data_IF_402521270865
#
_entry.id   IF_402521270865
#
_cell.length_a   1.000
_cell.length_b   1.000
_cell.length_c   1.000
_cell.angle_alpha   90.00
_cell.angle_beta   90.00
_cell.angle_gamma   90.00
#
_symmetry.space_group_name_H-M   'P 1'
#
loop_
_entity.id
_entity.type
_entity.pdbx_description
1 polymer ?
#
# COMPACT_ATOMS: atom_id res chain seq x y z
N UNK A 1 10.28 17.34 10.81
CA UNK A 1 9.38 17.97 10.89
C UNK A 1 7.98 17.07 11.07
N UNK A 2 7.28 17.80 12.22
CA UNK A 2 5.92 16.69 12.33
C UNK A 2 5.12 16.83 11.54
N UNK A 3 4.57 15.09 11.25
CA UNK A 3 3.79 15.36 10.50
C UNK A 3 2.13 15.80 11.08
N UNK A 4 1.43 16.73 10.90
CA UNK A 4 0.43 17.36 11.38
C UNK A 4 -0.80 16.59 11.58
N UNK A 5 -1.28 15.58 10.39
CA UNK A 5 -1.80 14.57 10.02
C UNK A 5 -1.78 13.31 10.49
N UNK A 6 -0.59 12.90 9.63
CA UNK A 6 -0.48 11.28 10.00
C UNK A 6 1.01 11.23 11.39
N UNK A 7 0.42 11.23 12.45
CA UNK A 7 1.09 11.50 13.90
C UNK A 7 1.48 10.04 14.19
N UNK A 8 2.59 9.77 13.61
CA UNK A 8 3.21 8.32 13.30
C UNK A 8 2.42 7.33 12.86
N UNK A 9 1.50 7.44 12.23
CA UNK A 9 0.66 6.72 11.19
C UNK A 9 1.09 6.89 9.79
N UNK A 10 1.00 5.36 9.12
CA UNK A 10 1.02 5.11 7.33
C UNK A 10 0.20 5.87 6.99
N UNK A 11 0.30 6.71 5.89
CA UNK A 11 -0.50 7.76 5.54
C UNK A 11 -1.67 6.52 4.61
N UNK A 12 -2.09 5.83 4.52
CA UNK A 12 -2.81 4.77 4.34
C UNK A 12 -4.22 4.71 5.72
N UNK A 13 -3.47 4.94 6.47
CA UNK A 13 -4.36 4.23 7.60
C UNK A 13 -4.86 5.79 8.65
N UNK A 14 -4.04 7.03 8.28
CA UNK A 14 -4.51 8.49 8.55
C UNK A 14 -5.78 8.38 8.58
N UNK A 15 -6.57 8.91 9.63
CA UNK A 15 -7.95 9.57 9.69
C UNK A 15 -8.11 11.07 9.23
N UNK A 16 -9.62 11.25 9.14
CA UNK A 16 -9.57 12.66 8.88
C UNK A 16 -10.22 13.48 10.33
N UNK A 17 -10.21 12.92 11.42
CA UNK A 17 -10.87 13.50 12.58
C UNK A 17 -10.23 14.90 12.41
N UNK A 18 -11.03 16.32 12.60
CA UNK A 18 -10.63 17.39 13.09
C UNK A 18 -10.05 17.69 11.90
N UNK A 19 -9.84 17.42 10.87
CA UNK A 19 -8.82 17.74 9.60
C UNK A 19 -9.49 18.59 9.25
N UNK A 20 -9.11 19.81 8.36
CA UNK A 20 -9.25 20.46 7.18
C UNK A 20 -9.74 20.08 5.88
N UNK A 21 -10.70 20.98 5.14
CA UNK A 21 -11.19 20.67 4.26
C UNK A 21 -10.46 19.83 3.02
N UNK A 22 -9.39 20.64 2.72
CA UNK A 22 -8.49 19.88 1.97
C UNK A 22 -7.78 18.58 2.03
N UNK A 23 -7.98 18.51 3.64
CA UNK A 23 -7.25 16.74 3.95
C UNK A 23 -8.47 16.16 3.95
N UNK A 24 -9.09 16.26 4.26
CA UNK A 24 -10.48 15.26 3.81
C UNK A 24 -10.75 14.71 2.41
N UNK A 25 -10.30 15.73 1.77
CA UNK A 25 -10.49 15.91 0.03
C UNK A 25 -9.04 14.77 -0.43
N UNK A 26 -8.07 15.42 0.37
CA UNK A 26 -7.16 13.85 0.16
C UNK A 26 -7.14 13.30 0.33
N UNK A 27 -7.84 12.43 1.65
CA UNK A 27 -8.12 11.30 2.14
C UNK A 27 -9.59 10.38 1.53
N UNK A 28 -10.41 11.11 0.36
CA UNK A 28 -10.86 10.65 -0.36
C UNK A 28 -10.20 10.33 -2.31
N UNK A 29 -8.91 11.13 -1.98
CA UNK A 29 -8.55 11.17 -2.97
C UNK A 29 -7.60 9.77 -2.87
N UNK A 30 -6.75 9.80 -1.62
CA UNK A 30 -6.26 8.26 -1.48
C UNK A 30 -7.12 7.04 -2.06
N UNK A 31 -8.20 6.75 -1.12
CA UNK A 31 -9.05 5.97 -1.62
C UNK A 31 -8.95 5.38 -3.05
N UNK A 32 -9.59 6.62 -3.44
CA UNK A 32 -9.39 6.23 -5.34
C UNK A 32 -7.94 5.98 -5.82
N UNK A 33 -7.02 6.30 -5.44
CA UNK A 33 -5.56 6.40 -6.52
C UNK A 33 -4.60 5.19 -5.39
N UNK A 34 -4.88 4.81 -4.22
CA UNK A 34 -3.73 3.95 -3.82
C UNK A 34 -4.09 2.59 -4.43
N UNK A 35 -4.94 2.30 -4.82
CA UNK A 35 -4.86 0.65 -5.33
C UNK A 35 -4.73 0.70 -6.84
N UNK A 36 -4.19 2.10 -7.38
CA UNK A 36 -3.66 1.89 -8.68
C UNK A 36 -1.77 2.06 -8.34
N UNK A 37 -1.91 2.24 -7.41
CA UNK A 37 -0.19 2.41 -6.95
C UNK A 37 0.15 0.91 -6.85
N UNK A 38 1.25 0.34 -7.52
CA UNK A 38 1.85 -0.80 -7.30
C UNK A 38 3.62 0.27 -6.85
N UNK A 39 3.82 -0.98 -5.53
CA UNK A 39 4.96 -0.73 -5.16
C UNK A 39 6.19 -1.94 -5.68
N UNK A 40 6.73 -2.10 -6.49
CA UNK A 40 7.90 -2.95 -6.89
C UNK A 40 8.94 -2.97 -5.93
N UNK A 41 8.79 -3.96 -5.24
CA UNK A 41 10.48 -4.41 -3.93
C UNK A 41 11.49 -4.41 -5.02
N UNK A 42 12.70 -3.60 -4.00
CA UNK A 42 13.74 -4.03 -4.21
C UNK A 42 14.49 -3.52 -3.27
N UNK A 43 14.76 -2.58 -2.26
CA UNK A 43 15.17 -3.06 -1.33
C UNK A 43 14.38 -3.49 0.25
N UNK A 44 12.78 -3.40 -0.26
CA UNK A 44 11.54 -4.31 0.74
C UNK A 44 12.00 -2.83 1.97
N UNK A 45 11.83 -1.58 1.75
CA UNK A 45 11.62 -0.51 2.15
C UNK A 45 10.36 -0.32 2.33
N UNK A 46 9.30 -1.22 1.35
CA UNK A 46 7.76 -0.65 1.73
C UNK A 46 7.14 -1.00 2.63
N UNK A 47 5.95 -0.76 3.29
CA UNK A 47 5.38 -1.15 4.40
C UNK A 47 4.85 -2.72 3.97
N UNK A 48 5.13 -3.57 4.75
CA UNK A 48 4.50 -4.78 4.90
C UNK A 48 2.60 -4.92 4.67
N UNK A 49 2.24 -4.26 5.36
CA UNK A 49 0.97 -4.35 5.73
C UNK A 49 -0.24 -3.14 4.93
N UNK A 50 0.46 -2.23 4.45
CA UNK A 50 -0.20 -0.59 3.89
C UNK A 50 0.23 -0.75 2.37
N UNK A 51 1.58 -1.13 1.78
CA UNK A 51 1.58 -0.85 0.54
C UNK A 51 1.27 -2.17 -0.38
N UNK A 52 0.88 -1.46 -1.21
CA UNK A 52 0.73 -2.93 -2.38
C UNK A 52 1.54 -3.23 -3.10
N UNK A 53 2.32 -3.94 -2.33
CA UNK A 53 3.40 -4.35 -3.39
C UNK A 53 3.11 -6.07 -3.82
N UNK A 54 2.34 -6.67 -3.31
CA UNK A 54 1.75 -7.95 -3.91
C UNK A 54 0.95 -7.72 -5.23
N UNK A 55 0.94 -6.93 -5.51
CA UNK A 55 -0.19 -6.54 -6.96
C UNK A 55 -1.67 -6.87 -6.64
N UNK A 56 -2.16 -7.75 -5.51
CA UNK A 56 -3.20 -8.19 -5.29
C UNK A 56 -3.80 -7.16 -4.28
N UNK A 57 -3.19 -5.89 -3.86
CA UNK A 57 -3.78 -4.38 -3.05
C UNK A 57 -2.93 -4.56 -2.10
N UNK A 58 -3.09 -3.94 -0.87
CA UNK A 58 -2.62 -3.56 0.80
C UNK A 58 -3.28 -4.95 1.46
N UNK A 59 -2.36 -5.26 1.71
CA UNK A 59 -2.26 -7.00 3.16
C UNK A 59 -3.12 -6.52 4.07
N UNK A 60 -3.33 -5.35 4.60
CA UNK A 60 -4.13 -4.79 5.55
C UNK A 60 -5.47 -5.22 5.32
N UNK A 61 -6.34 -4.77 3.47
CA UNK A 61 -7.91 -5.23 3.49
C UNK A 61 -8.16 -6.67 3.64
N UNK A 62 -7.02 -7.40 3.26
CA UNK A 62 -7.27 -8.99 3.76
C UNK A 62 -6.72 -9.64 5.01
N UNK A 63 -6.79 -8.66 5.96
CA UNK A 63 -6.40 -9.21 7.30
C UNK A 63 -7.43 -8.71 7.85
N UNK A 64 -8.22 -9.58 8.26
CA UNK A 64 -9.26 -9.34 9.34
C UNK A 64 -8.94 -9.25 10.87
N UNK A 65 -7.82 -9.36 11.66
CA UNK A 65 -7.43 -9.40 13.06
C UNK A 65 -6.39 -9.35 13.58
N UNK A 66 -5.41 -8.77 12.79
CA UNK A 66 -4.43 -8.76 13.42
C UNK A 66 -4.07 -6.66 13.67
N UNK A 67 -4.36 -6.39 14.87
CA UNK A 67 -3.58 -5.49 15.34
C UNK A 67 -2.21 -5.26 14.90
N UNK A 68 -2.31 -4.20 13.69
CA UNK A 68 -1.53 -3.83 13.11
C UNK A 68 -0.93 -2.26 12.98
N UNK A 69 -0.55 -2.20 13.76
CA UNK A 69 -0.23 -0.60 14.48
C UNK A 69 1.47 -0.32 14.06
N UNK A 70 2.12 -1.61 14.16
CA UNK A 70 3.76 -1.81 13.72
C UNK A 70 3.44 -1.91 12.45
N UNK A 71 5.17 -0.61 11.93
CA UNK A 71 5.33 -0.35 10.83
C UNK A 71 6.22 -1.48 10.35
N UNK A 72 6.27 -2.86 10.01
CA UNK A 72 6.97 -3.53 9.52
C UNK A 72 7.55 -3.52 8.33
N UNK A 73 8.61 -3.72 7.46
CA UNK A 73 9.00 -3.48 6.08
C UNK A 73 9.34 -5.22 5.52
N UNK A 74 8.64 -5.31 4.23
CA UNK A 74 9.32 -6.38 3.44
C UNK A 74 10.37 -6.98 3.67
N UNK A 75 11.68 -6.09 3.52
CA UNK A 75 12.71 -6.78 3.88
C UNK A 75 12.95 -7.11 4.87
N UNK A 76 12.01 -7.32 6.42
CA UNK A 76 12.50 -7.70 7.32
C UNK A 76 11.91 -9.80 7.05
N UNK A 77 11.18 -9.97 5.96
CA UNK A 77 10.95 -11.02 5.83
C UNK A 77 11.68 -11.61 4.21
N UNK A 78 12.65 -10.83 4.11
CA UNK A 78 13.82 -11.42 3.14
C UNK A 78 15.57 -11.55 3.93
N UNK A 79 16.19 -11.97 2.79
CA UNK A 79 17.71 -12.06 3.43
C UNK A 79 18.50 -12.66 2.13
N UNK A 80 19.68 -12.92 2.13
CA UNK A 80 20.54 -13.03 1.04
C UNK A 80 20.09 -14.30 0.43
N UNK A 81 19.81 -15.01 0.98
CA UNK A 81 19.01 -16.59 0.94
C UNK A 81 18.12 -16.46 -0.31
N UNK A 82 16.96 -15.24 0.07
CA UNK A 82 15.53 -15.00 -0.73
C UNK A 82 14.75 -14.98 0.68
N UNK A 83 13.42 -14.83 0.17
CA UNK A 83 12.49 -14.70 1.13
C UNK A 83 12.18 -15.85 2.21
N UNK A 84 12.01 -15.56 3.55
CA UNK A 84 11.91 -16.07 4.33
C UNK A 84 10.39 -16.95 4.25
N UNK A 85 10.07 -17.72 3.70
CA UNK A 85 9.02 -18.29 3.61
C UNK A 85 8.13 -18.85 4.43
N UNK A 86 8.78 -19.24 5.61
CA UNK A 86 8.51 -20.00 6.84
C UNK A 86 7.57 -18.73 7.87
N UNK A 87 8.41 -17.60 7.79
CA UNK A 87 7.74 -16.41 8.27
C UNK A 87 6.41 -15.99 7.45
N UNK A 88 6.47 -15.62 6.47
CA UNK A 88 5.70 -15.68 5.64
C UNK A 88 4.26 -16.37 5.66
N UNK A 89 4.36 -17.56 5.89
CA UNK A 89 3.54 -18.40 6.14
C UNK A 89 2.68 -18.24 7.40
N UNK A 90 3.16 -17.34 8.34
CA UNK A 90 2.50 -17.05 9.43
C UNK A 90 1.70 -16.36 9.49
N UNK A 91 1.25 -15.24 8.30
CA UNK A 91 0.95 -13.97 8.33
C UNK A 91 -0.25 -13.77 7.22
N UNK A 92 0.60 -14.77 6.03
CA UNK A 92 -0.16 -15.04 4.42
C UNK A 92 -0.86 -16.59 4.63
N UNK A 93 -1.83 -16.63 3.94
CA UNK A 93 -2.88 -17.81 3.65
C UNK A 93 -1.55 -17.80 2.69
N UNK A 94 -1.37 -19.31 2.05
CA UNK A 94 -0.71 -20.22 1.08
C UNK A 94 -0.92 -19.97 -0.53
N UNK A 95 -2.02 -19.38 -0.75
CA UNK A 95 -2.37 -18.97 -1.88
C UNK A 95 -1.60 -17.72 -2.42
N UNK A 96 -1.93 -16.81 -1.07
CA UNK A 96 -0.81 -15.33 -1.62
C UNK A 96 0.52 -15.36 -1.35
N UNK A 97 0.87 -16.59 -0.88
CA UNK A 97 2.75 -16.55 -0.89
C UNK A 97 3.19 -17.36 -1.94
N UNK A 98 2.45 -18.44 -2.63
CA UNK A 98 2.70 -19.32 -3.75
C UNK A 98 2.58 -17.72 -5.30
N UNK A 99 1.83 -16.84 -5.01
CA UNK A 99 1.63 -16.58 -6.24
C UNK A 99 2.79 -15.28 -5.68
N UNK A 100 3.02 -14.72 -5.06
CA UNK A 100 4.64 -13.79 -4.18
C UNK A 100 5.72 -14.66 -4.54
N UNK A 101 6.37 -15.87 -4.19
CA UNK A 101 7.08 -16.33 -4.99
C UNK A 101 7.04 -16.64 -6.42
N UNK A 102 6.20 -16.79 -7.12
CA UNK A 102 6.30 -16.83 -8.29
C UNK A 102 6.14 -15.39 -9.02
N UNK A 103 5.79 -14.67 -8.55
CA UNK A 103 5.74 -12.83 -9.23
C UNK A 103 6.71 -12.23 -8.93
N UNK A 104 7.08 -12.24 -7.61
CA UNK A 104 7.70 -10.53 -6.99
C UNK A 104 8.93 -11.76 -6.76
N UNK A 105 9.90 -11.15 -7.06
CA UNK A 105 11.52 -11.39 -6.74
C UNK A 105 12.07 -11.07 -5.09
N UNK A 106 12.82 -11.52 -4.71
CA UNK A 106 13.03 -11.27 -3.40
C UNK A 106 13.98 -10.23 -2.67
N UNK A 107 14.20 -9.04 -2.22
CA UNK A 107 14.52 -7.85 -1.96
C UNK A 107 16.18 -8.31 -2.00
N UNK A 108 17.09 -7.06 -3.27
CA UNK A 108 18.05 -7.07 -2.96
C UNK A 108 18.75 -5.90 -2.31
N UNK A 109 19.43 -6.70 -1.08
CA UNK A 109 20.06 -5.95 -0.64
C UNK A 109 21.57 -5.12 -0.53
N UNK A 110 21.20 -4.12 -1.96
CA UNK A 110 21.85 -3.09 -2.94
C UNK A 110 21.93 -2.07 -2.41
N UNK A 111 20.97 -1.70 -1.69
CA UNK A 111 20.53 -0.08 -1.20
C UNK A 111 19.77 0.96 -2.38
N UNK A 112 19.29 0.00 -3.00
CA UNK A 112 18.36 0.28 -4.09
C UNK A 112 16.76 0.53 -3.62
N UNK A 113 15.84 1.74 -3.50
CA UNK A 113 15.09 2.00 -2.80
C UNK A 113 13.62 1.29 -3.25
N UNK A 114 12.92 1.03 -3.19
CA UNK A 114 11.11 0.42 -3.67
C UNK A 114 10.47 1.39 -4.80
N UNK A 115 10.52 1.02 -5.61
CA UNK A 115 9.39 2.04 -6.70
C UNK A 115 8.29 1.76 -6.93
N UNK A 116 7.47 3.23 -7.02
CA UNK A 116 5.69 2.75 -7.67
C UNK A 116 5.71 3.10 -9.04
N UNK A 117 4.88 1.93 -9.53
CA UNK A 117 4.32 2.02 -10.39
C UNK A 117 3.10 2.32 -10.32
N UNK A 118 2.39 3.56 -11.30
CA UNK A 118 1.10 4.17 -11.33
C UNK A 118 0.35 2.69 -12.74
N UNK A 119 -0.02 1.91 -11.85
CA UNK A 119 -1.20 1.26 -12.69
C UNK A 119 -2.15 1.46 -14.15
N UNK A 120 -2.28 3.03 -13.98
CA UNK A 120 -3.35 3.48 -15.00
C UNK A 120 -2.65 3.28 -16.24
N UNK A 121 -1.31 3.71 -16.57
CA UNK A 121 -0.92 4.24 -17.69
C UNK A 121 0.41 3.47 -18.07
N UNK A 122 0.29 3.41 -19.38
CA UNK A 122 1.32 2.73 -19.73
C UNK A 122 3.45 2.82 -19.72
N UNK A 123 3.22 4.30 -18.84
CA UNK A 123 4.60 4.85 -19.08
C UNK A 123 4.97 4.23 -17.45
N UNK A 124 3.94 3.70 -16.60
CA UNK A 124 4.24 3.88 -15.26
C UNK A 124 4.43 5.03 -14.39
N UNK A 125 4.28 6.25 -15.11
CA UNK A 125 4.81 7.14 -14.08
C UNK A 125 3.96 7.89 -12.90
N UNK A 126 3.75 7.72 -11.79
CA UNK A 126 3.44 8.29 -10.73
C UNK A 126 3.61 10.08 -10.35
N UNK A 127 2.68 10.74 -11.27
CA UNK A 127 2.61 12.27 -11.10
C UNK A 127 1.32 12.57 -10.42
N UNK A 128 1.24 13.47 -9.90
CA UNK A 128 0.25 14.27 -9.73
C UNK A 128 -0.48 14.73 -10.18
N UNK A 129 -0.38 14.92 -11.75
CA UNK A 129 -1.49 15.48 -12.89
C UNK A 129 -2.46 14.34 -13.20
N UNK A 130 -1.25 13.11 -13.52
CA UNK A 130 -2.04 12.00 -13.65
C UNK A 130 -3.04 11.62 -12.51
N UNK A 131 -2.76 11.40 -11.22
CA UNK A 131 -3.87 11.11 -10.33
C UNK A 131 -4.79 12.05 -10.22
N UNK A 132 -4.61 13.53 -10.66
CA UNK A 132 -5.60 14.59 -10.36
C UNK A 132 -6.36 14.12 -11.91
N UNK A 133 -6.14 13.87 -12.91
CA UNK A 133 -6.92 13.78 -14.36
C UNK A 133 -7.96 12.30 -14.12
N UNK A 134 -7.63 11.28 -13.37
CA UNK A 134 -8.02 10.39 -12.97
C UNK A 134 -9.67 10.16 -12.39
N UNK A 135 -9.14 11.55 -11.01
CA UNK A 135 -10.06 11.44 -9.96
C UNK A 135 -11.04 12.51 -10.62
N UNK A 136 -10.90 13.82 -11.23
CA UNK A 136 -11.82 14.43 -12.06
C UNK A 136 -12.61 13.35 -13.24
N UNK A 137 -12.20 12.75 -13.78
CA UNK A 137 -12.81 11.49 -14.69
C UNK A 137 -13.66 10.83 -13.80
N UNK A 138 -13.73 10.29 -12.56
CA UNK A 138 -14.71 9.72 -11.73
C UNK A 138 -15.66 9.92 -11.20
N UNK A 139 -15.76 11.73 -11.25
CA UNK A 139 -16.93 12.64 -10.57
C UNK A 139 -18.11 12.27 -11.36
N UNK A 140 -18.30 11.14 -12.17
CA UNK A 140 -19.39 11.49 -12.94
C UNK A 140 -20.10 9.72 -12.54
N UNK A 141 -19.44 9.13 -12.22
CA UNK A 141 -19.83 7.67 -11.96
C UNK A 141 -19.40 6.94 -10.72
N UNK A 142 -20.15 7.01 -9.73
CA UNK A 142 -19.47 6.45 -8.10
C UNK A 142 -20.46 5.38 -7.26
N UNK A 143 -20.78 4.51 -7.37
CA UNK A 143 -20.87 3.34 -6.89
C UNK A 143 -19.64 2.68 -6.13
N UNK A 144 -19.19 2.85 -4.67
CA UNK A 144 -17.92 2.68 -4.38
C UNK A 144 -17.54 1.23 -4.06
N UNK A 145 -16.83 0.63 -4.41
CA UNK A 145 -16.19 -0.72 -3.47
C UNK A 145 -14.74 0.11 -2.42
N UNK A 146 -15.31 0.86 -1.76
CA UNK A 146 -14.45 1.01 -0.54
C UNK A 146 -13.65 -0.32 -0.23
N UNK A 147 -12.51 -0.67 0.16
CA UNK A 147 -12.35 -1.69 1.44
C UNK A 147 -12.73 -1.24 2.58
N UNK A 148 -13.55 -1.44 3.04
CA UNK A 148 -14.73 -1.51 4.16
C UNK A 148 -14.24 -0.81 5.19
N UNK A 149 -15.13 0.72 5.36
CA UNK A 149 -14.80 0.99 6.59
C UNK A 149 -14.46 0.33 7.80
N UNK A 150 -13.85 0.40 8.67
CA UNK A 150 -12.98 -0.54 9.58
C UNK A 150 -13.62 1.05 10.97
N UNK A 151 -15.02 0.98 11.15
CA UNK A 151 -15.37 2.27 11.99
C UNK A 151 -14.89 1.67 13.43
N UNK A 152 -13.32 1.99 13.72
CA UNK A 152 -12.92 2.08 15.02
C UNK A 152 -13.79 2.74 16.11
N UNK A 153 -14.39 1.93 16.81
CA UNK A 153 -15.58 2.73 17.91
C UNK A 153 -14.80 3.24 19.38
#
# INVERSE_FOLDING_TARGET
MGNKYCKKLHPVIAQSKGASATWRTMIKIRELVEHHIWWQIKGGDSSFWFDNWTTQGALYCFSHETSQEEEIEVKEFADQLGWKVDQLRKWLSEDIVQHLLKTIPSPTFDGILDRTWWMLEESGKLTVQNAWEYVRGKRGKVDFLTCGKRDFH
#
